data_IF_677351273278
#
_entry.id   IF_677351273278
#
_cell.length_a   1.000
_cell.length_b   1.000
_cell.length_c   1.000
_cell.angle_alpha   90.00
_cell.angle_beta   90.00
_cell.angle_gamma   90.00
#
_symmetry.space_group_name_H-M   'P 1'
#
loop_
_entity.id
_entity.type
_entity.pdbx_description
1 polymer ?
#
# COMPACT_ATOMS: atom_id res chain seq x y z
N UNK A 1 -35.96 -5.85 -12.71
CA UNK A 1 -34.39 -6.68 -12.49
C UNK A 1 -33.83 -5.85 -11.46
N UNK A 2 -33.04 -5.67 -10.23
CA UNK A 2 -32.56 -4.55 -9.78
C UNK A 2 -31.02 -4.38 -10.99
N UNK A 3 -31.04 -3.34 -10.60
CA UNK A 3 -30.00 -2.12 -11.95
C UNK A 3 -28.52 -3.03 -11.35
N UNK A 4 -27.20 -3.18 -11.68
CA UNK A 4 -26.67 -3.70 -10.81
C UNK A 4 -25.99 -2.43 -10.31
N UNK A 5 -25.00 -3.49 -8.80
CA UNK A 5 -24.44 -2.00 -8.10
C UNK A 5 -23.37 -1.23 -8.97
N UNK A 6 -23.05 -0.07 -8.75
CA UNK A 6 -22.27 0.69 -9.32
C UNK A 6 -21.52 1.61 -8.31
N UNK A 7 -19.97 2.09 -8.40
CA UNK A 7 -19.79 3.06 -7.54
C UNK A 7 -20.39 4.23 -7.26
N UNK A 8 -20.81 4.48 -6.24
CA UNK A 8 -21.14 5.73 -6.24
C UNK A 8 -20.01 7.07 -5.78
N UNK A 9 -19.01 6.57 -5.33
CA UNK A 9 -18.36 7.74 -4.69
C UNK A 9 -16.96 7.17 -4.08
N UNK A 10 -16.03 7.67 -3.92
CA UNK A 10 -14.59 7.74 -3.45
C UNK A 10 -14.82 8.77 -2.00
N UNK A 11 -13.99 8.14 -1.45
CA UNK A 11 -14.31 9.24 0.20
C UNK A 11 -12.15 8.99 0.53
N UNK A 12 -12.32 10.91 0.76
CA UNK A 12 -10.75 10.89 1.46
C UNK A 12 -11.29 11.64 2.66
N UNK A 13 -10.65 10.78 3.56
CA UNK A 13 -11.01 11.46 4.94
C UNK A 13 -9.71 12.74 5.36
N UNK A 14 -10.01 13.47 5.31
CA UNK A 14 -9.23 14.59 5.98
C UNK A 14 -9.21 14.98 7.21
N UNK A 15 -7.57 15.71 8.11
CA UNK A 15 -8.24 16.35 9.47
C UNK A 15 -9.17 17.72 9.31
N UNK A 16 -8.92 18.34 8.09
CA UNK A 16 -9.89 19.57 7.66
C UNK A 16 -10.20 19.35 5.94
N UNK A 17 -11.48 20.22 5.87
CA UNK A 17 -11.57 20.42 4.17
C UNK A 17 -10.47 20.67 3.44
N UNK A 18 -9.98 21.63 4.02
CA UNK A 18 -8.94 22.82 3.28
C UNK A 18 -7.90 22.12 3.21
N UNK A 19 -7.30 21.04 4.10
CA UNK A 19 -6.24 19.93 4.51
C UNK A 19 -6.39 19.03 2.98
N UNK A 20 -7.79 18.67 2.74
CA UNK A 20 -8.22 17.53 1.69
C UNK A 20 -8.72 17.94 0.50
N UNK A 21 -8.83 19.31 0.48
CA UNK A 21 -8.84 20.15 -0.94
C UNK A 21 -7.33 19.85 -1.58
N UNK A 22 -6.60 20.47 -0.52
CA UNK A 22 -5.07 20.80 -1.03
C UNK A 22 -4.51 18.82 -1.32
N UNK A 23 -4.69 18.36 -0.96
CA UNK A 23 -4.43 16.76 -1.21
C UNK A 23 -5.20 16.24 -2.43
N UNK A 24 -5.99 16.72 -2.65
CA UNK A 24 -6.97 16.39 -4.16
C UNK A 24 -6.29 17.09 -4.89
N UNK A 25 -5.66 18.58 -5.15
CA UNK A 25 -5.70 19.29 -6.15
C UNK A 25 -3.86 19.05 -6.28
N UNK A 26 -3.36 18.64 -5.13
CA UNK A 26 -2.01 18.30 -5.29
C UNK A 26 -1.64 16.81 -5.83
N UNK A 27 -2.61 15.70 -5.72
CA UNK A 27 -2.23 14.26 -6.05
C UNK A 27 -3.32 13.71 -7.35
N UNK A 28 -4.14 14.41 -7.41
CA UNK A 28 -4.76 14.14 -8.51
C UNK A 28 -5.43 15.34 -9.61
N UNK A 29 -5.15 16.78 -9.62
CA UNK A 29 -5.13 17.91 -9.98
C UNK A 29 -6.76 18.13 -9.94
N UNK A 30 -7.37 17.81 -8.84
CA UNK A 30 -8.53 17.93 -8.41
C UNK A 30 -9.42 18.88 -8.01
N UNK A 31 -9.60 19.94 -8.58
CA UNK A 31 -10.52 21.33 -7.60
C UNK A 31 -11.97 20.74 -7.60
N UNK A 32 -12.11 21.06 -5.78
CA UNK A 32 -13.58 20.43 -4.70
C UNK A 32 -14.35 21.31 -4.71
N UNK A 33 -15.49 21.34 -5.23
CA UNK A 33 -16.48 22.23 -4.93
C UNK A 33 -17.43 21.86 -3.78
N UNK A 34 -18.13 23.48 -3.25
CA UNK A 34 -18.92 23.12 -2.18
C UNK A 34 -19.51 21.81 -1.99
N UNK A 35 -19.68 21.21 -1.16
CA UNK A 35 -21.04 19.84 -0.85
C UNK A 35 -22.13 20.67 0.06
N UNK A 36 -22.28 20.15 1.22
CA UNK A 36 -22.81 20.54 2.63
C UNK A 36 -22.37 19.66 3.87
N UNK A 37 -23.15 20.23 4.75
CA UNK A 37 -23.15 19.71 6.12
C UNK A 37 -24.07 18.20 6.72
N UNK A 38 -23.63 17.51 7.08
CA UNK A 38 -24.04 16.06 7.58
C UNK A 38 -24.91 16.38 9.05
N UNK A 39 -25.72 17.16 9.57
CA UNK A 39 -25.83 16.89 11.09
C UNK A 39 -26.36 15.89 11.77
N UNK A 40 -26.65 14.96 11.01
CA UNK A 40 -27.10 13.77 11.75
C UNK A 40 -25.54 12.95 12.43
N UNK A 41 -24.52 13.16 11.48
CA UNK A 41 -23.15 12.49 11.75
C UNK A 41 -21.95 13.59 12.49
N UNK A 42 -22.37 14.66 12.36
CA UNK A 42 -21.17 16.35 12.82
C UNK A 42 -20.35 15.75 11.95
N UNK A 43 -20.49 16.14 10.45
CA UNK A 43 -19.72 15.96 9.64
C UNK A 43 -19.96 17.24 8.20
N UNK A 44 -19.12 18.05 7.38
CA UNK A 44 -19.13 18.21 5.97
C UNK A 44 -18.31 17.68 5.03
N UNK A 45 -18.67 18.16 3.78
CA UNK A 45 -17.73 17.81 3.11
C UNK A 45 -17.67 18.89 1.32
N UNK A 46 -16.32 18.18 0.80
CA UNK A 46 -16.43 18.82 -0.82
C UNK A 46 -16.63 17.79 -1.84
N UNK A 47 -16.97 18.05 -2.77
CA UNK A 47 -17.90 17.24 -4.18
C UNK A 47 -16.73 17.65 -5.40
N UNK A 48 -16.34 16.46 -5.90
CA UNK A 48 -15.77 16.89 -7.34
C UNK A 48 -16.64 15.55 -8.26
N UNK A 49 -17.15 15.85 -9.75
CA UNK A 49 -17.88 14.59 -10.32
C UNK A 49 -16.10 13.67 -11.10
N UNK A 50 -16.48 12.55 -11.28
CA UNK A 50 -15.29 11.75 -11.85
C UNK A 50 -15.60 10.93 -13.26
N UNK A 51 -16.50 11.65 -14.07
CA UNK A 51 -16.96 11.14 -15.40
C UNK A 51 -18.13 9.89 -14.93
N UNK A 52 -18.65 9.32 -13.64
CA UNK A 52 -19.78 8.45 -13.45
C UNK A 52 -19.69 8.47 -11.79
N UNK A 53 -18.82 8.01 -10.98
CA UNK A 53 -18.85 8.21 -9.79
C UNK A 53 -18.40 9.55 -9.34
N UNK A 54 -18.52 10.16 -8.22
CA UNK A 54 -17.75 11.78 -7.55
C UNK A 54 -16.33 11.33 -6.52
N UNK A 55 -15.58 12.08 -6.15
CA UNK A 55 -14.95 12.62 -5.17
C UNK A 55 -15.42 13.05 -4.24
N UNK A 56 -15.92 12.95 -2.91
CA UNK A 56 -16.08 12.75 -1.85
C UNK A 56 -14.75 13.33 -0.48
N UNK A 57 -14.38 14.31 -0.39
CA UNK A 57 -13.40 15.21 0.71
C UNK A 57 -14.55 15.08 1.99
N UNK A 58 -13.92 14.34 3.11
CA UNK A 58 -15.17 14.66 3.98
C UNK A 58 -14.23 15.03 5.44
N UNK A 59 -14.27 15.43 6.65
CA UNK A 59 -14.16 15.89 7.58
C UNK A 59 -15.23 16.26 8.71
N UNK A 60 -14.56 16.20 9.92
CA UNK A 60 -15.48 16.59 11.38
C UNK A 60 -15.78 18.34 11.16
N UNK A 61 -17.11 18.62 11.20
CA UNK A 61 -17.16 20.25 11.15
C UNK A 61 -17.47 20.49 12.63
N UNK A 62 -16.40 21.03 13.09
CA UNK A 62 -16.17 21.32 14.55
C UNK A 62 -17.53 22.85 14.80
N UNK A 63 -18.09 23.26 14.38
CA UNK A 63 -19.62 23.92 13.99
C UNK A 63 -20.72 23.18 14.55
N UNK A 64 -20.67 21.80 14.27
CA UNK A 64 -21.75 20.75 14.22
C UNK A 64 -21.90 20.21 15.89
N UNK A 65 -23.12 19.79 16.70
CA UNK A 65 -22.63 18.95 17.86
C UNK A 65 -22.02 17.79 17.41
N UNK A 66 -21.74 17.37 18.63
CA UNK A 66 -21.31 15.62 18.46
C UNK A 66 -22.88 14.99 18.07
N UNK A 67 -22.82 14.04 17.17
CA UNK A 67 -23.88 13.63 16.73
C UNK A 67 -24.61 12.37 17.80
N UNK A 68 -24.03 12.22 18.80
CA UNK A 68 -24.65 11.02 19.79
C UNK A 68 -24.00 9.16 19.46
N UNK A 69 -23.30 9.14 18.10
CA UNK A 69 -23.24 8.12 17.86
C UNK A 69 -22.19 8.29 17.47
N UNK A 70 -21.05 7.21 17.02
CA UNK A 70 -20.01 6.79 16.18
C UNK A 70 -20.43 7.64 14.89
N UNK A 71 -18.74 8.11 14.13
CA UNK A 71 -19.39 9.13 12.77
C UNK A 71 -19.04 7.70 11.87
N UNK A 72 -19.28 7.63 10.81
CA UNK A 72 -19.25 6.74 9.57
C UNK A 72 -17.67 7.16 9.53
N UNK A 73 -17.40 6.34 8.37
CA UNK A 73 -15.80 6.31 8.03
C UNK A 73 -14.93 6.29 8.76
N UNK A 74 -15.14 6.08 9.87
CA UNK A 74 -14.17 6.29 11.77
C UNK A 74 -14.07 7.39 11.75
N UNK A 75 -14.94 8.76 11.67
CA UNK A 75 -14.12 10.12 11.83
C UNK A 75 -13.84 10.31 12.90
N UNK A 76 -14.45 9.71 14.11
CA UNK A 76 -14.00 9.68 15.33
C UNK A 76 -12.37 9.69 15.75
N UNK A 77 -11.66 8.58 14.68
CA UNK A 77 -10.30 9.32 15.12
C UNK A 77 -9.84 9.85 13.54
N UNK A 78 -10.26 10.67 13.34
CA UNK A 78 -9.78 11.83 12.26
C UNK A 78 -8.38 11.32 11.86
N UNK A 79 -7.72 11.44 10.81
CA UNK A 79 -6.48 10.95 10.21
C UNK A 79 -5.50 12.23 9.91
N UNK A 80 -4.59 12.30 10.69
CA UNK A 80 -3.02 13.07 10.62
C UNK A 80 -3.29 13.95 9.52
N UNK A 81 -3.39 12.76 8.31
CA UNK A 81 -2.96 13.44 6.84
C UNK A 81 -3.83 12.95 5.91
N UNK A 82 -4.85 13.57 4.65
CA UNK A 82 -5.57 13.41 4.21
C UNK A 82 -4.92 11.68 3.15
N UNK A 83 -6.06 11.11 3.13
CA UNK A 83 -5.86 10.09 1.98
C UNK A 83 -7.19 9.13 1.58
N UNK A 84 -7.20 7.99 1.02
CA UNK A 84 -8.00 7.61 0.27
C UNK A 84 -8.74 6.50 1.31
N UNK A 85 -9.96 6.68 1.98
CA UNK A 85 -9.84 6.27 3.18
C UNK A 85 -11.36 5.37 2.33
N UNK A 86 -12.14 5.22 2.06
CA UNK A 86 -13.49 4.60 1.55
C UNK A 86 -13.84 4.72 0.55
N UNK A 87 -14.99 3.99 -0.01
CA UNK A 87 -15.63 3.58 -1.15
C UNK A 87 -17.38 3.13 -1.41
N UNK A 88 -17.68 4.03 -1.82
CA UNK A 88 -19.53 3.86 -1.34
C UNK A 88 -19.82 3.08 -2.99
N UNK A 89 -20.51 1.90 -3.02
CA UNK A 89 -21.65 1.14 -3.95
C UNK A 89 -22.92 1.81 -4.03
N UNK A 90 -23.81 2.02 -4.83
CA UNK A 90 -24.55 2.17 -5.31
C UNK A 90 -25.65 0.95 -5.49
N UNK A 91 -26.66 1.05 -4.67
CA UNK A 91 -27.90 0.15 -4.99
C UNK A 91 -29.00 0.30 -5.00
N UNK A 92 -30.00 -0.12 -5.70
CA UNK A 92 -31.35 -0.29 -5.68
C UNK A 92 -32.29 0.00 -4.66
N UNK A 93 -31.47 -1.22 -3.34
CA UNK A 93 -32.28 -1.61 -2.03
C UNK A 93 -30.50 -2.06 -1.56
N UNK A 94 -30.54 -1.21 -0.12
CA UNK A 94 -29.54 -2.09 0.77
C UNK A 94 -29.64 -3.41 0.72
N UNK A 95 -28.52 -3.99 0.81
CA UNK A 95 -28.17 -5.71 1.24
C UNK A 95 -28.26 -5.82 2.59
N UNK A 96 -28.67 -6.97 2.78
CA UNK A 96 -28.45 -7.40 4.08
C UNK A 96 -27.69 -7.91 4.64
N UNK A 97 -26.54 -7.86 4.70
CA UNK A 97 -24.79 -8.32 4.77
C UNK A 97 -24.44 -7.93 5.92
N UNK A 98 -24.17 -8.98 7.17
CA UNK A 98 -23.69 -8.18 8.71
C UNK A 98 -22.27 -7.27 8.43
N UNK A 99 -21.50 -7.81 7.88
CA UNK A 99 -19.83 -7.05 7.89
C UNK A 99 -20.35 -5.43 7.00
N UNK A 100 -21.39 -5.41 6.01
CA UNK A 100 -21.64 -3.78 6.21
C UNK A 100 -22.29 -2.67 7.21
N UNK A 101 -23.15 -3.41 8.11
CA UNK A 101 -23.79 -2.99 8.92
C UNK A 101 -24.85 -2.21 8.57
N UNK A 102 -25.99 -1.68 9.30
CA UNK A 102 -28.06 -1.07 9.21
C UNK A 102 -27.50 -0.27 8.44
N UNK A 103 -28.51 -0.41 7.60
CA UNK A 103 -29.14 0.77 6.61
C UNK A 103 -29.57 2.03 7.99
N UNK A 104 -29.13 3.30 7.43
CA UNK A 104 -29.12 4.31 8.24
C UNK A 104 -29.97 5.41 7.12
N UNK A 105 -31.19 5.96 7.09
CA UNK A 105 -31.92 6.79 6.60
C UNK A 105 -31.40 8.39 6.96
N UNK A 106 -30.83 9.08 5.99
CA UNK A 106 -30.24 10.31 6.15
C UNK A 106 -30.86 11.43 4.86
N UNK A 107 -30.93 13.02 4.90
CA UNK A 107 -31.37 13.56 4.32
C UNK A 107 -30.35 14.99 4.42
N UNK A 108 -30.22 15.72 3.16
CA UNK A 108 -30.03 17.09 3.25
C UNK A 108 -30.31 17.74 2.19
N UNK A 109 -31.30 18.76 2.56
CA UNK A 109 -31.81 19.21 1.80
C UNK A 109 -32.96 18.93 0.97
N UNK A 110 -32.65 18.97 -0.13
CA UNK A 110 -34.10 17.89 -1.00
C UNK A 110 -33.23 16.48 -1.41
N UNK A 111 -32.18 16.35 -1.22
CA UNK A 111 -31.38 14.61 -1.45
C UNK A 111 -31.46 13.50 0.53
N UNK A 112 -32.65 12.79 -0.26
CA UNK A 112 -32.47 11.64 0.55
C UNK A 112 -31.98 10.34 0.37
N UNK A 113 -31.55 9.85 1.05
CA UNK A 113 -30.80 8.31 0.73
C UNK A 113 -31.00 7.07 1.81
N UNK A 114 -30.28 6.50 1.78
CA UNK A 114 -30.01 5.31 3.09
C UNK A 114 -28.76 4.79 2.97
N UNK A 115 -27.77 4.89 3.81
CA UNK A 115 -26.19 3.88 4.04
C UNK A 115 -26.45 3.66 4.83
N UNK A 116 -25.18 2.11 4.64
CA UNK A 116 -24.98 1.53 5.67
C UNK A 116 -23.68 1.78 6.15
N UNK A 117 -24.00 1.74 7.80
CA UNK A 117 -22.81 2.40 8.60
C UNK A 117 -23.09 1.53 9.97
N UNK A 118 -21.62 0.92 10.10
CA UNK A 118 -21.51 -0.08 11.21
C UNK A 118 -21.70 0.74 12.47
N UNK A 119 -22.25 0.23 13.72
CA UNK A 119 -22.60 0.64 14.67
C UNK A 119 -21.40 1.28 15.42
N UNK A 120 -20.22 0.64 15.07
CA UNK A 120 -18.89 1.14 15.66
C UNK A 120 -18.42 2.62 14.55
N UNK A 121 -19.05 2.82 13.35
CA UNK A 121 -18.37 3.93 12.67
C UNK A 121 -17.30 3.23 11.69
N UNK A 122 -16.66 2.24 11.70
CA UNK A 122 -15.73 1.56 11.25
C UNK A 122 -16.43 1.32 9.61
N UNK A 123 -15.13 1.14 9.04
CA UNK A 123 -15.07 0.75 7.33
C UNK A 123 -15.26 -0.50 7.31
N UNK A 124 -15.52 -1.54 7.29
CA UNK A 124 -16.05 -2.69 6.56
C UNK A 124 -14.43 -3.78 6.04
N UNK A 125 -14.42 -4.43 6.32
CA UNK A 125 -13.19 -5.93 5.66
C UNK A 125 -11.66 -4.75 6.14
N UNK A 126 -11.82 -4.66 7.37
CA UNK A 126 -10.23 -4.01 7.92
C UNK A 126 -10.23 -2.70 7.44
N UNK A 127 -11.07 -1.80 7.12
CA UNK A 127 -10.91 -0.43 6.42
C UNK A 127 -11.05 -0.18 4.66
N UNK A 128 -11.15 -1.25 4.14
CA UNK A 128 -11.07 -1.25 2.48
C UNK A 128 -12.30 -1.64 1.87
N UNK A 129 -13.35 -2.80 2.56
CA UNK A 129 -14.29 -2.69 1.97
C UNK A 129 -15.55 -1.87 1.40
N UNK A 130 -16.41 -1.52 0.85
CA UNK A 130 -17.56 -0.68 0.44
C UNK A 130 -18.33 -0.52 1.61
N UNK A 131 -18.76 0.56 1.55
CA UNK A 131 -20.08 0.92 2.13
C UNK A 131 -21.39 0.87 0.97
N UNK A 132 -22.35 0.42 1.32
CA UNK A 132 -23.92 0.49 0.40
C UNK A 132 -24.69 1.80 0.30
N UNK A 133 -25.04 2.13 -0.41
CA UNK A 133 -25.63 3.58 -0.46
C UNK A 133 -27.24 3.47 -1.56
N UNK A 134 -28.05 3.50 -1.02
CA UNK A 134 -29.59 3.66 -1.33
C UNK A 134 -30.34 5.26 -1.88
N UNK A 135 -30.08 5.95 -3.13
CA UNK A 135 -30.57 6.54 -2.87
C UNK A 135 -32.49 6.71 -3.59
N UNK A 136 -32.54 7.83 -2.37
CA UNK A 136 -34.12 7.76 -2.85
C UNK A 136 -35.10 8.64 -3.72
N UNK A 137 -34.08 9.89 -3.88
CA UNK A 137 -34.07 10.91 -4.55
C UNK A 137 -32.53 10.56 -6.28
N UNK A 138 -32.95 11.36 -7.03
CA UNK A 138 -32.05 11.78 -8.04
C UNK A 138 -30.76 11.96 -7.25
N UNK A 139 -29.82 11.37 -7.49
CA UNK A 139 -27.94 11.63 -6.61
C UNK A 139 -27.61 12.82 -7.47
N UNK A 140 -26.98 13.68 -6.69
CA UNK A 140 -26.38 14.82 -7.19
C UNK A 140 -25.49 14.74 -8.52
N UNK A 141 -25.94 15.77 -9.45
CA UNK A 141 -25.23 15.47 -10.84
C UNK A 141 -23.97 16.74 -10.32
N UNK A 142 -22.46 16.38 -10.59
CA UNK A 142 -21.83 17.21 -9.94
C UNK A 142 -20.74 17.45 -11.38
N UNK A 143 -20.20 18.57 -12.28
CA UNK A 143 -19.38 19.08 -12.54
C UNK A 143 -18.11 17.83 -13.01
N UNK A 144 -17.97 17.60 -13.70
CA UNK A 144 -16.62 17.13 -14.84
C UNK A 144 -15.28 17.84 -13.90
N UNK A 145 -14.88 16.79 -13.28
CA UNK A 145 -13.05 17.64 -12.72
C UNK A 145 -12.44 17.54 -13.90
N UNK A 146 -12.42 16.82 -14.36
CA UNK A 146 -11.23 16.54 -15.90
C UNK A 146 -10.48 14.97 -15.68
N UNK A 147 -10.51 14.72 -14.39
CA UNK A 147 -10.51 13.36 -13.94
C UNK A 147 -11.37 12.11 -13.68
N UNK A 148 -11.16 10.74 -14.49
CA UNK A 148 -11.78 9.76 -14.34
C UNK A 148 -11.22 8.57 -13.46
N UNK A 149 -12.10 8.18 -12.74
CA UNK A 149 -11.59 6.90 -12.30
C UNK A 149 -11.49 5.57 -12.92
N UNK A 150 -10.15 5.19 -13.39
CA UNK A 150 -10.02 4.02 -14.23
C UNK A 150 -10.00 2.59 -13.62
N UNK A 151 -9.78 2.39 -12.60
CA UNK A 151 -9.88 1.15 -11.42
C UNK A 151 -9.76 1.37 -10.32
N UNK A 152 -10.44 0.41 -9.42
CA UNK A 152 -9.88 0.41 -7.84
C UNK A 152 -9.88 -0.79 -7.43
N UNK A 153 -8.46 -1.03 -6.93
CA UNK A 153 -8.51 -1.89 -6.17
C UNK A 153 -8.06 -2.32 -4.86
N UNK A 154 -8.33 -3.35 -4.34
CA UNK A 154 -8.75 -3.84 -2.99
C UNK A 154 -7.22 -4.95 -2.59
N UNK A 155 -6.95 -4.29 -1.91
CA UNK A 155 -5.49 -5.96 -1.01
C UNK A 155 -6.21 -6.23 0.14
N UNK A 156 -6.03 -7.02 0.53
CA UNK A 156 -6.65 -7.93 1.31
C UNK A 156 -5.69 -9.13 1.84
N UNK A 157 -5.54 -9.56 3.09
CA UNK A 157 -4.52 -10.80 3.08
C UNK A 157 -5.70 -12.07 2.73
N UNK A 158 -6.86 -11.84 3.04
CA UNK A 158 -7.93 -13.10 2.64
C UNK A 158 -8.98 -12.37 2.03
N UNK A 159 -9.02 -12.78 0.58
CA UNK A 159 -9.77 -11.37 -0.16
C UNK A 159 -11.33 -12.12 -0.71
N UNK A 160 -11.30 -13.35 0.17
CA UNK A 160 -12.18 -14.24 -0.91
C UNK A 160 -13.36 -13.91 -0.03
N UNK A 161 -14.01 -13.34 1.12
CA UNK A 161 -15.53 -12.89 1.62
C UNK A 161 -15.82 -11.37 0.85
N UNK A 162 -14.69 -10.91 0.40
CA UNK A 162 -15.20 -9.55 -0.10
C UNK A 162 -15.41 -9.89 -1.55
N UNK A 163 -14.99 -11.03 -2.19
CA UNK A 163 -15.24 -11.05 -3.22
C UNK A 163 -16.58 -11.87 -3.61
N UNK A 164 -16.96 -12.22 -2.72
CA UNK A 164 -17.94 -12.93 -2.72
C UNK A 164 -19.40 -11.60 -2.09
N UNK A 165 -18.79 -10.71 -1.49
CA UNK A 165 -19.99 -10.30 -1.35
C UNK A 165 -19.71 -8.93 -2.38
N UNK A 166 -19.09 -8.68 -2.94
CA UNK A 166 -19.06 -8.34 -4.47
C UNK A 166 -19.81 -8.40 -5.66
N UNK A 167 -19.82 -9.65 -5.93
CA UNK A 167 -20.53 -10.69 -5.85
C UNK A 167 -22.19 -10.46 -5.98
N UNK A 168 -22.12 -10.83 -4.84
CA UNK A 168 -23.61 -11.06 -4.22
C UNK A 168 -24.44 -9.42 -4.55
N UNK A 169 -23.50 -8.11 -4.62
CA UNK A 169 -24.55 -7.20 -5.01
C UNK A 169 -24.84 -6.83 -6.38
N UNK A 170 -23.81 -7.46 -7.40
CA UNK A 170 -23.46 -7.77 -8.95
C UNK A 170 -23.04 -6.37 -9.09
N UNK A 171 -22.25 -6.22 -8.41
CA UNK A 171 -21.22 -4.97 -8.71
C UNK A 171 -20.66 -4.63 -10.23
N UNK A 172 -21.35 -4.10 -11.26
CA UNK A 172 -20.72 -3.71 -12.56
C UNK A 172 -19.54 -2.48 -12.20
N UNK A 173 -18.71 -2.82 -11.61
CA UNK A 173 -17.24 -1.61 -11.64
C UNK A 173 -16.29 -1.83 -11.80
N UNK A 174 -15.40 -1.15 -12.12
CA UNK A 174 -13.88 -1.58 -13.21
C UNK A 174 -13.17 -1.60 -11.33
N UNK A 175 -13.67 -2.53 -10.14
CA UNK A 175 -12.79 -3.25 -8.97
C UNK A 175 -12.10 -4.20 -9.29
N UNK A 176 -10.62 -4.53 -8.84
CA UNK A 176 -10.41 -5.48 -8.48
C UNK A 176 -9.64 -6.18 -7.14
N UNK A 177 -9.88 -7.15 -6.69
CA UNK A 177 -9.54 -7.59 -5.46
C UNK A 177 -8.91 -8.41 -5.58
N UNK A 178 -7.37 -8.43 -4.66
CA UNK A 178 -6.56 -9.18 -4.77
C UNK A 178 -5.65 -9.52 -3.06
N UNK A 179 -4.99 -10.13 -3.20
CA UNK A 179 -4.41 -10.87 -2.05
C UNK A 179 -3.51 -9.59 -1.62
N UNK A 180 -2.90 -9.28 -0.44
CA UNK A 180 -2.36 -8.69 -0.13
C UNK A 180 -1.95 -8.56 1.55
N UNK A 181 -0.27 -8.41 1.77
CA UNK A 181 0.06 -8.98 3.39
C UNK A 181 -0.75 -7.69 3.96
N UNK A 182 -0.83 -6.82 3.88
CA UNK A 182 -2.23 -5.49 5.03
C UNK A 182 -3.12 -5.00 4.09
N UNK A 183 -4.38 -4.83 4.19
CA UNK A 183 -5.66 -4.14 3.45
C UNK A 183 -5.06 -2.33 3.06
N UNK A 184 -4.91 -2.09 1.68
CA UNK A 184 -4.79 -1.46 1.06
C UNK A 184 -6.08 -1.23 -0.03
N UNK A 185 -6.19 0.34 0.11
CA UNK A 185 -7.16 0.67 -1.32
C UNK A 185 -6.07 1.59 -2.27
N UNK A 186 -6.23 1.29 -3.34
CA UNK A 186 -5.63 2.04 -4.24
C UNK A 186 -6.63 2.34 -5.76
N UNK A 187 -6.50 3.68 -5.59
CA UNK A 187 -7.60 4.11 -6.90
C UNK A 187 -6.81 4.86 -8.22
N UNK A 188 -7.16 4.33 -9.34
CA UNK A 188 -6.53 5.06 -10.58
C UNK A 188 -6.72 5.93 -11.08
N UNK A 189 -6.54 7.11 -11.39
CA UNK A 189 -7.38 8.01 -12.41
C UNK A 189 -6.77 8.19 -13.85
N UNK A 190 -7.17 8.51 -14.68
CA UNK A 190 -6.89 9.08 -15.92
C UNK A 190 -7.51 10.79 -15.61
N UNK A 191 -6.17 11.88 -15.63
CA UNK A 191 -6.25 12.67 -15.89
C UNK A 191 -5.35 13.68 -16.61
N UNK A 192 -5.93 14.72 -16.71
CA UNK A 192 -5.01 16.01 -17.81
C UNK A 192 -3.90 16.08 -17.67
N UNK A 193 -3.03 15.68 -16.28
CA UNK A 193 -1.61 15.72 -16.44
C UNK A 193 -1.50 14.44 -16.38
N UNK A 194 -1.99 13.35 -16.59
CA UNK A 194 -1.67 11.56 -17.15
C UNK A 194 -2.07 10.88 -16.19
N UNK A 195 -1.70 9.77 -15.81
CA UNK A 195 -2.19 8.68 -15.03
C UNK A 195 -1.78 9.17 -13.09
N UNK A 196 -2.81 9.25 -12.76
CA UNK A 196 -2.43 9.47 -11.02
C UNK A 196 -2.87 8.58 -10.42
N UNK A 197 -2.75 8.17 -9.20
CA UNK A 197 -2.94 7.16 -8.07
C UNK A 197 -3.42 7.97 -6.57
N UNK A 198 -4.55 7.32 -6.30
CA UNK A 198 -4.74 7.87 -4.50
C UNK A 198 -4.45 6.37 -4.02
N UNK A 199 -3.75 6.48 -2.28
CA UNK A 199 -3.78 5.45 -1.94
C UNK A 199 -4.32 5.40 -0.78
N UNK A 200 -4.47 4.24 0.51
CA UNK A 200 -4.95 4.19 1.73
C UNK A 200 -4.03 4.92 2.71
N UNK A 201 -2.76 4.70 2.44
CA UNK A 201 -1.68 4.62 3.16
C UNK A 201 -0.84 5.79 3.11
N UNK A 202 -1.76 6.99 2.64
CA UNK A 202 -1.38 8.24 2.46
C UNK A 202 -0.27 9.22 2.12
N UNK A 203 0.82 7.69 1.48
CA UNK A 203 2.49 8.10 0.68
C UNK A 203 1.71 8.95 -0.17
N UNK A 204 0.96 8.95 -1.17
CA UNK A 204 0.76 9.87 -2.19
C UNK A 204 1.79 9.41 -4.01
N UNK A 205 2.46 8.73 -3.07
CA UNK A 205 3.46 7.86 -4.22
C UNK A 205 2.68 6.61 -5.32
N UNK A 206 2.09 7.08 -6.50
CA UNK A 206 1.44 6.19 -7.19
C UNK A 206 2.73 4.65 -7.28
N UNK A 207 2.62 3.08 -7.24
CA UNK A 207 3.33 1.86 -7.04
C UNK A 207 4.29 2.01 -8.16
N UNK A 208 4.17 2.87 -9.01
CA UNK A 208 5.53 3.08 -10.06
C UNK A 208 6.82 4.15 -9.60
N UNK A 209 6.20 5.10 -9.14
CA UNK A 209 7.04 5.97 -8.49
C UNK A 209 7.68 5.54 -7.14
N UNK A 210 6.79 4.32 -6.40
CA UNK A 210 7.60 3.62 -5.24
C UNK A 210 8.68 2.65 -5.59
N UNK A 211 8.14 2.12 -6.73
CA UNK A 211 9.43 0.81 -7.76
C UNK A 211 10.24 1.93 -7.89
N UNK A 212 10.00 3.00 -8.47
CA UNK A 212 11.48 3.69 -8.88
C UNK A 212 12.16 4.43 -7.57
N UNK A 213 11.83 5.07 -6.53
CA UNK A 213 12.35 5.41 -5.26
C UNK A 213 13.21 4.20 -5.07
N UNK A 214 12.37 2.81 -4.77
CA UNK A 214 13.22 1.67 -4.21
C UNK A 214 14.21 1.36 -5.36
N UNK A 215 14.29 1.33 -6.37
CA UNK A 215 15.52 1.25 -7.72
C UNK A 215 16.64 2.62 -6.90
N UNK A 216 15.97 3.63 -6.99
CA UNK A 216 16.94 4.61 -7.17
C UNK A 216 17.66 4.76 -5.34
N UNK A 217 17.39 4.43 -4.39
CA UNK A 217 17.53 4.21 -2.92
C UNK A 217 18.38 2.49 -2.85
N UNK A 218 18.19 1.83 -3.60
CA UNK A 218 19.04 0.31 -4.03
C UNK A 218 20.43 0.79 -4.60
N UNK A 219 20.10 1.71 -6.40
CA UNK A 219 21.55 1.83 -6.30
C UNK A 219 22.29 3.07 -5.25
N UNK A 220 22.07 3.90 -4.63
CA UNK A 220 22.47 4.62 -3.69
C UNK A 220 23.16 3.88 -2.88
N UNK A 221 22.32 3.10 -2.58
CA UNK A 221 23.02 2.29 -1.49
C UNK A 221 24.70 1.31 -1.85
N UNK A 222 24.62 0.88 -3.04
CA UNK A 222 25.42 0.75 -3.82
C UNK A 222 26.85 1.55 -3.58
N UNK A 223 26.66 3.11 -4.37
CA UNK A 223 27.41 4.19 -4.00
C UNK A 223 28.18 4.32 -3.32
N UNK A 224 27.60 3.89 -1.88
CA UNK A 224 28.64 3.78 -0.48
C UNK A 224 29.22 2.71 -0.19
N UNK A 225 28.51 1.79 -0.72
CA UNK A 225 29.52 0.48 -0.68
C UNK A 225 30.50 0.27 -1.64
N UNK A 226 31.13 1.01 -2.46
CA UNK A 226 31.78 0.99 -3.46
C UNK A 226 33.11 2.11 -2.94
N UNK A 227 32.86 2.69 -2.06
CA UNK A 227 33.54 3.92 -1.71
C UNK A 227 34.95 2.96 -1.03
N UNK A 228 35.40 3.46 -1.74
CA UNK A 228 37.29 2.86 -0.76
C UNK A 228 37.47 3.55 0.71
N UNK A 229 37.03 4.66 1.15
CA UNK A 229 36.57 5.21 2.45
C UNK A 229 35.65 5.64 2.44
N UNK A 230 34.68 5.49 3.73
CA UNK A 230 33.94 6.47 4.04
C UNK A 230 33.75 6.89 5.43
N UNK A 231 33.13 7.73 5.42
CA UNK A 231 32.74 8.88 6.84
C UNK A 231 31.88 8.39 7.44
N UNK A 232 31.44 8.63 8.72
CA UNK A 232 30.27 7.78 9.44
C UNK A 232 29.50 8.25 9.13
N UNK A 233 29.24 9.34 8.16
CA UNK A 233 28.30 9.81 7.28
C UNK A 233 27.57 9.19 6.34
N UNK A 234 28.54 8.38 5.44
CA UNK A 234 28.42 7.87 4.45
C UNK A 234 27.66 6.77 5.18
N UNK A 235 28.09 5.94 6.04
CA UNK A 235 27.86 4.70 7.00
C UNK A 235 26.04 4.52 7.36
N UNK A 236 25.87 6.04 7.74
CA UNK A 236 24.50 6.35 8.02
C UNK A 236 23.74 6.78 7.35
N UNK A 237 24.10 6.87 5.87
CA UNK A 237 23.06 6.93 4.91
C UNK A 237 22.93 6.09 4.39
N UNK A 238 24.01 4.89 4.26
CA UNK A 238 24.10 3.42 3.67
C UNK A 238 22.94 2.69 4.29
N UNK A 239 22.56 2.44 5.41
CA UNK A 239 21.73 1.82 6.14
C UNK A 239 20.50 2.89 5.64
N UNK A 240 20.46 4.10 5.96
CA UNK A 240 19.04 4.78 5.96
C UNK A 240 18.58 4.09 4.35
N UNK A 241 19.32 4.16 3.57
CA UNK A 241 19.28 4.33 1.66
C UNK A 241 18.77 2.38 1.44
N UNK A 242 19.45 1.28 2.21
CA UNK A 242 18.77 0.18 2.10
C UNK A 242 17.64 -0.37 2.39
N UNK A 243 17.49 0.15 4.28
CA UNK A 243 16.21 -0.21 4.88
C UNK A 243 15.15 0.85 4.17
N UNK A 244 15.23 2.08 3.67
CA UNK A 244 14.33 2.66 2.73
C UNK A 244 13.83 2.07 1.82
N UNK A 245 15.15 1.76 0.68
CA UNK A 245 14.66 0.68 -0.70
C UNK A 245 13.73 -0.42 0.33
N UNK A 246 13.95 -1.52 0.92
CA UNK A 246 13.59 -2.48 1.60
C UNK A 246 11.94 -2.26 1.84
N UNK A 247 12.11 -0.72 2.78
CA UNK A 247 10.30 -0.51 2.98
C UNK A 247 9.74 -0.18 1.79
N UNK A 248 10.33 0.16 0.44
CA UNK A 248 9.19 0.79 -0.37
C UNK A 248 8.90 -1.11 -1.06
N UNK A 249 10.07 -1.73 -1.17
CA UNK A 249 9.71 -2.77 -2.19
C UNK A 249 8.81 -3.93 -1.58
N UNK A 250 8.42 -3.75 0.02
CA UNK A 250 7.35 -4.21 0.86
C UNK A 250 6.19 -3.92 0.21
N UNK A 251 6.07 -2.39 0.02
CA UNK A 251 4.36 -2.04 -0.71
C UNK A 251 4.34 -2.19 -2.45
N UNK A 252 5.55 -2.09 -2.88
CA UNK A 252 5.17 -2.08 -4.59
C UNK A 252 5.82 -2.97 -5.14
N UNK A 253 6.74 -3.88 -4.39
CA UNK A 253 7.63 -5.01 -5.40
C UNK A 253 6.75 -5.99 -5.09
N UNK A 254 7.51 -7.58 -5.35
CA UNK A 254 6.84 -8.95 -5.38
C UNK A 254 8.33 -9.28 -4.30
N UNK A 255 7.94 -11.13 -4.18
CA UNK A 255 8.90 -11.55 -3.32
C UNK A 255 10.59 -11.77 -3.26
N UNK A 256 10.44 -11.75 -5.18
CA UNK A 256 12.24 -11.49 -5.40
C UNK A 256 12.56 -10.50 -4.88
N UNK A 257 12.26 -8.60 -5.38
CA UNK A 257 12.52 -7.87 -4.40
C UNK A 257 12.32 -7.58 -3.00
N UNK A 258 11.62 -8.74 -2.26
CA UNK A 258 11.77 -8.20 -0.96
C UNK A 258 12.80 -8.98 -0.65
N UNK A 259 13.34 -9.88 -1.18
CA UNK A 259 14.18 -10.96 -0.57
C UNK A 259 15.48 -9.75 -0.78
N UNK A 260 15.77 -9.75 -2.22
CA UNK A 260 16.94 -8.72 -2.73
C UNK A 260 16.86 -7.69 -1.97
N UNK A 261 15.80 -6.69 -1.05
CA UNK A 261 16.27 -6.31 -0.11
C UNK A 261 16.56 -6.27 1.13
N UNK A 262 16.22 -7.25 1.68
CA UNK A 262 16.61 -7.75 2.68
C UNK A 262 18.10 -8.44 2.42
N UNK A 263 18.44 -8.90 1.40
CA UNK A 263 20.18 -9.53 0.91
C UNK A 263 21.03 -7.91 1.33
N UNK A 264 20.20 -6.77 0.61
CA UNK A 264 21.41 -5.91 0.20
C UNK A 264 21.49 -4.93 2.02
N UNK A 265 19.90 -5.07 2.54
CA UNK A 265 20.58 -4.85 4.25
C UNK A 265 21.50 -5.64 4.77
N UNK A 266 21.77 -6.76 4.48
CA UNK A 266 22.28 -7.95 5.19
C UNK A 266 24.24 -7.83 4.76
N UNK A 267 23.95 -7.21 3.39
CA UNK A 267 25.38 -6.38 2.96
C UNK A 267 25.85 -5.48 3.73
N UNK A 268 24.74 -4.36 3.87
CA UNK A 268 25.46 -3.49 4.18
C UNK A 268 25.74 -3.43 5.98
N UNK A 269 25.16 -4.50 6.85
CA UNK A 269 25.58 -4.47 8.03
C UNK A 269 26.64 -5.20 8.45
N UNK A 270 26.77 -6.20 7.26
CA UNK A 270 28.08 -7.22 7.00
C UNK A 270 29.40 -6.51 7.00
N UNK A 271 29.04 -5.33 6.15
CA UNK A 271 30.09 -4.39 5.90
C UNK A 271 30.53 -3.22 6.89
N UNK A 272 29.67 -2.73 7.82
CA UNK A 272 30.08 -2.22 9.27
C UNK A 272 29.79 -3.12 10.32
N UNK A 273 30.06 -4.45 10.24
CA UNK A 273 30.69 -5.39 11.41
C UNK A 273 29.67 -5.58 12.17
N UNK A 274 28.58 -5.55 11.90
CA UNK A 274 27.28 -6.27 12.35
C UNK A 274 26.38 -7.39 12.37
N UNK A 275 27.84 -8.70 12.97
CA UNK A 275 27.02 -9.25 12.33
C UNK A 275 25.67 -10.27 12.81
N UNK A 276 25.32 -10.00 14.05
CA UNK A 276 24.08 -10.02 14.15
C UNK A 276 22.91 -9.74 13.52
N UNK A 277 22.75 -8.45 13.23
CA UNK A 277 21.70 -7.82 12.55
C UNK A 277 21.94 -8.12 10.76
N UNK A 278 23.11 -8.57 10.43
CA UNK A 278 23.55 -8.91 8.78
C UNK A 278 22.72 -10.44 8.75
N UNK A 279 22.86 -11.08 9.67
CA UNK A 279 22.41 -12.64 10.03
C UNK A 279 20.82 -12.39 9.84
N UNK A 280 20.47 -11.75 10.97
CA UNK A 280 18.69 -11.45 11.08
C UNK A 280 18.11 -11.35 9.34
N UNK A 281 18.86 -10.21 8.85
CA UNK A 281 18.25 -10.00 6.98
C UNK A 281 18.49 -10.98 6.23
N UNK A 282 19.66 -12.03 6.30
CA UNK A 282 20.25 -13.00 5.57
C UNK A 282 18.96 -13.93 5.93
N UNK A 283 18.83 -14.43 7.41
CA UNK A 283 17.61 -15.53 7.66
C UNK A 283 16.51 -14.84 7.06
N UNK A 284 15.90 -13.87 7.23
CA UNK A 284 14.35 -13.40 6.23
C UNK A 284 14.59 -13.68 4.79
N UNK A 285 15.82 -12.97 4.03
CA UNK A 285 15.96 -13.38 2.81
C UNK A 285 15.91 -14.65 2.50
N UNK A 286 16.47 -15.55 3.30
CA UNK A 286 16.60 -17.43 2.74
C UNK A 286 14.84 -17.85 3.28
N UNK A 287 14.38 -16.92 4.28
CA UNK A 287 12.93 -17.32 4.02
C UNK A 287 11.66 -17.19 2.94
N UNK A 288 12.29 -16.12 2.82
CA UNK A 288 11.35 -15.36 1.72
C UNK A 288 11.61 -16.14 0.33
N UNK A 289 13.12 -17.01 0.31
CA UNK A 289 13.56 -17.42 -0.93
C UNK A 289 12.90 -18.89 -0.66
N UNK A 290 12.37 -19.13 0.17
CA UNK A 290 11.81 -20.79 0.23
C UNK A 290 10.24 -20.86 0.41
N UNK A 291 9.62 -19.68 0.97
CA UNK A 291 8.39 -19.80 0.62
C UNK A 291 7.75 -19.46 -0.44
N UNK A 292 8.10 -18.30 -0.98
CA UNK A 292 7.65 -17.75 -2.06
C UNK A 292 8.80 -18.09 -3.61
N UNK A 293 8.04 -18.45 -4.70
CA UNK A 293 8.20 -18.51 -5.87
C UNK A 293 9.03 -16.84 -6.34
N UNK A 294 10.19 -16.66 -5.85
CA UNK A 294 11.59 -15.72 -6.82
C UNK A 294 11.99 -16.17 -7.51
N UNK A 295 13.09 -15.28 -8.50
CA UNK A 295 14.15 -15.26 -9.15
C UNK A 295 15.05 -16.61 -9.20
N UNK A 296 15.11 -17.30 -10.28
CA UNK A 296 16.40 -18.08 -9.80
C UNK A 296 17.85 -18.39 -8.80
N UNK A 297 18.19 -16.67 -9.17
CA UNK A 297 19.49 -16.65 -8.53
C UNK A 297 19.48 -16.13 -7.39
N UNK A 298 17.87 -15.87 -6.66
CA UNK A 298 17.81 -15.00 -4.95
C UNK A 298 18.02 -16.32 -4.17
N UNK A 299 17.61 -17.43 -4.25
CA UNK A 299 18.28 -18.42 -3.13
C UNK A 299 19.75 -18.55 -2.73
N UNK A 300 20.44 -18.61 -3.90
CA UNK A 300 22.21 -18.72 -4.00
C UNK A 300 22.41 -17.02 -3.88
N UNK A 301 22.07 -16.04 -3.69
CA UNK A 301 21.99 -14.65 -2.91
C UNK A 301 22.04 -14.43 -1.30
N UNK A 302 21.02 -15.65 -1.13
CA UNK A 302 20.65 -15.58 0.71
C UNK A 302 21.85 -16.39 1.17
N UNK A 303 22.18 -17.70 0.29
CA UNK A 303 22.99 -18.73 0.92
C UNK A 303 24.73 -17.58 1.16
N UNK A 304 25.05 -16.82 -0.29
CA UNK A 304 25.76 -15.98 -0.05
C UNK A 304 25.71 -14.82 1.82
N UNK A 305 24.93 -13.98 1.73
CA UNK A 305 24.33 -13.32 2.64
C UNK A 305 24.25 -13.91 4.06
N UNK A 306 23.94 -15.28 3.92
CA UNK A 306 24.15 -15.76 5.62
C UNK A 306 25.56 -16.39 5.85
N UNK A 307 26.50 -16.69 4.55
CA UNK A 307 28.21 -17.05 4.79
C UNK A 307 28.65 -15.44 4.75
N UNK A 308 28.07 -14.22 4.42
CA UNK A 308 29.13 -13.64 5.13
C UNK A 308 28.40 -13.02 6.07
N UNK A 309 27.33 -12.79 6.38
CA UNK A 309 26.84 -12.91 7.74
C UNK A 309 28.06 -13.91 9.07
N UNK A 310 27.83 -15.03 9.35
CA UNK A 310 28.52 -15.98 10.18
C UNK A 310 30.04 -15.72 9.80
N UNK A 311 30.75 -15.19 8.48
CA UNK A 311 31.96 -15.04 8.51
C UNK A 311 32.59 -13.77 9.68
N UNK A 312 31.35 -12.70 9.51
CA UNK A 312 31.61 -11.42 10.72
C UNK A 312 31.60 -11.98 12.10
N UNK A 313 30.39 -12.74 11.98
CA UNK A 313 30.35 -12.95 13.37
C UNK A 313 31.34 -14.34 14.12
N UNK A 314 32.75 -14.64 13.41
CA UNK A 314 33.68 -15.26 13.27
C UNK A 314 33.46 -17.04 13.49
N UNK A 315 32.35 -17.20 12.97
CA UNK A 315 32.01 -18.79 13.23
C UNK A 315 31.93 -19.17 11.30
N UNK A 316 33.05 -19.66 11.76
CA UNK A 316 33.91 -20.13 9.99
C UNK A 316 33.57 -21.53 9.33
N UNK A 317 32.71 -22.18 10.42
CA UNK A 317 32.14 -23.25 9.96
C UNK A 317 30.87 -23.25 9.27
N UNK A 318 30.24 -22.78 10.17
CA UNK A 318 29.01 -22.04 9.24
C UNK A 318 28.78 -21.16 8.07
N UNK A 319 29.84 -20.86 8.33
CA UNK A 319 30.31 -19.39 7.31
C UNK A 319 30.54 -20.34 5.39
N UNK A 320 31.18 -21.38 6.06
CA UNK A 320 32.08 -22.23 4.73
C UNK A 320 30.96 -23.36 4.34
N UNK A 321 30.04 -23.85 4.98
CA UNK A 321 28.80 -24.53 5.06
C UNK A 321 27.68 -23.38 3.98
N UNK A 322 27.16 -22.41 4.41
CA UNK A 322 26.47 -21.93 3.37
C UNK A 322 27.88 -20.90 2.51
N UNK A 323 28.63 -20.95 2.54
CA UNK A 323 29.25 -20.57 1.08
C UNK A 323 29.33 -21.92 0.04
N UNK A 324 29.20 -22.86 0.44
CA UNK A 324 29.02 -24.25 -0.06
C UNK A 324 27.89 -24.32 -0.83
N UNK A 325 26.83 -24.07 0.00
CA UNK A 325 25.64 -24.24 -0.53
C UNK A 325 25.11 -23.34 -1.56
N UNK A 326 25.69 -21.77 -1.64
CA UNK A 326 25.14 -20.70 -2.46
C UNK A 326 26.14 -21.42 -3.46
N UNK A 327 27.73 -21.68 -3.69
CA UNK A 327 28.12 -22.14 -4.81
C UNK A 327 27.51 -23.65 -5.25
N UNK A 328 26.99 -24.61 -4.87
CA UNK A 328 26.11 -25.66 -5.77
C UNK A 328 25.39 -24.97 -6.22
N UNK A 329 24.24 -24.30 -5.96
CA UNK A 329 22.85 -23.64 -6.17
C UNK A 329 23.59 -22.37 -7.63
N UNK A 330 24.71 -21.77 -7.63
CA UNK A 330 25.06 -21.12 -8.74
C UNK A 330 25.86 -21.66 -9.79
N UNK A 331 26.13 -22.94 -9.63
CA UNK A 331 26.55 -23.83 -10.77
C UNK A 331 24.89 -24.31 -11.83
N UNK A 332 23.69 -24.32 -11.27
CA UNK A 332 22.67 -24.20 -12.12
C UNK A 332 21.87 -23.59 -12.58
N UNK A 333 22.55 -21.94 -12.41
CA UNK A 333 21.94 -20.59 -12.95
C UNK A 333 22.75 -20.50 -14.40
N UNK A 334 22.60 -19.38 -14.88
CA UNK A 334 22.84 -18.87 -16.16
C UNK A 334 24.41 -18.84 -16.07
N UNK A 335 25.27 -18.42 -17.13
CA UNK A 335 26.73 -17.91 -16.54
C UNK A 335 26.83 -16.36 -16.17
N UNK A 336 26.03 -15.37 -16.25
CA UNK A 336 25.56 -14.05 -15.52
C UNK A 336 25.30 -14.55 -14.68
N UNK A 337 24.08 -14.77 -14.23
CA UNK A 337 23.82 -14.90 -12.37
C UNK A 337 24.82 -15.98 -11.91
N UNK A 338 25.51 -16.51 -12.60
CA UNK A 338 26.39 -16.90 -11.56
C UNK A 338 28.03 -16.37 -11.77
N UNK A 339 28.05 -15.68 -12.18
CA UNK A 339 29.21 -14.97 -12.46
C UNK A 339 29.22 -14.01 -11.76
N UNK A 340 28.15 -13.43 -10.81
CA UNK A 340 27.84 -12.05 -9.96
C UNK A 340 28.04 -13.11 -8.55
N UNK A 341 27.23 -14.30 -7.93
CA UNK A 341 27.06 -15.08 -6.59
C UNK A 341 28.98 -15.79 -6.74
N UNK A 342 29.40 -16.12 -7.72
CA UNK A 342 31.00 -16.33 -7.86
C UNK A 342 32.04 -15.27 -7.03
N UNK A 343 31.75 -13.97 -8.04
CA UNK A 343 32.53 -13.05 -7.51
C UNK A 343 31.96 -12.33 -5.99
N UNK A 344 31.01 -12.64 -5.70
CA UNK A 344 30.52 -12.02 -4.36
C UNK A 344 31.13 -13.06 -3.05
N UNK A 345 30.71 -14.57 -3.36
CA UNK A 345 31.35 -15.82 -2.27
C UNK A 345 32.52 -15.27 -2.54
N UNK A 346 33.58 -14.90 -3.17
CA UNK A 346 35.20 -14.19 -3.52
C UNK A 346 35.66 -13.18 -2.56
N UNK A 347 34.36 -12.45 -2.05
CA UNK A 347 34.94 -11.24 -1.57
C UNK A 347 34.42 -11.98 0.07
N UNK A 348 34.26 -12.74 0.57
CA UNK A 348 34.21 -13.36 2.16
C UNK A 348 35.32 -13.95 2.66
N UNK A 349 35.69 -12.94 3.78
CA UNK A 349 36.96 -13.57 4.64
C UNK A 349 36.26 -14.58 4.97
N UNK A 350 37.06 -15.88 4.64
CA UNK A 350 37.28 -17.11 5.41
C UNK A 350 37.91 -17.22 5.75
N UNK A 351 38.88 -17.65 6.40
CA UNK A 351 40.43 -18.73 6.77
C UNK A 351 40.31 -20.33 6.42
N UNK A 352 41.24 -20.60 6.20
CA UNK A 352 41.63 -21.98 5.39
C UNK A 352 41.17 -22.79 6.89
N UNK A 353 40.61 -23.72 6.76
CA UNK A 353 40.10 -24.63 7.62
C UNK A 353 41.56 -25.23 8.26
#
# INVERSE_FOLDING_TARGET
MASPAVIDHLVIRAPSLAAGAAYAEDSIGVSLGAGGAHAAMGTHNLLAGLGGPYLEVIAVDPSLPSPGRPRWFDLDHPPADPHLAAWVVRVDTLPSEQQLGPGVSLARGDLSWQITVRDDGSIPFDGVGPMAIAWQTTPPELAPSGARLMCLIVGLPDPGDLADLLERIDLAAPVSVQESASPRLLAVFDTPAGHRVLSSDGSGLDVVTERQAAIDLFHRTWRYLDLTERAPAHDAAMVASAEASLALWRRAGAPTQWAIGEWQCSRVQAVLGHGETALLHAERCRDIAEADRVDDFVPASAHEALARAYAVLGDFDSARDERNIAYRMALELDDEDRDVIEHDLGTIAIPPA
#
